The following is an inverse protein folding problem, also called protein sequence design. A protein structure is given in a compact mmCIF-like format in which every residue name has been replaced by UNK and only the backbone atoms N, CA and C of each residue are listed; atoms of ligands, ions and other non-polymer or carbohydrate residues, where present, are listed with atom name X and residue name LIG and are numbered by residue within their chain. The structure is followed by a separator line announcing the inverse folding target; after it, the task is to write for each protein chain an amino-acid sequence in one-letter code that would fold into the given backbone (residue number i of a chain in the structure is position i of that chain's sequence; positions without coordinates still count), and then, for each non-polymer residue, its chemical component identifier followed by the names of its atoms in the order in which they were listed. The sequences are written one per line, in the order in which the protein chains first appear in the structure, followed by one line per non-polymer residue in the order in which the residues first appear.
data_IF_324842924021
#
_entry.id   IF_324842924021
#
_cell.length_a   1.000
_cell.length_b   1.000
_cell.length_c   1.000
_cell.angle_alpha   90.00
_cell.angle_beta   90.00
_cell.angle_gamma   90.00
#
_symmetry.space_group_name_H-M   'P 1'
#
loop_
_entity.id
_entity.type
_entity.pdbx_description
1 polymer ?
#
# COMPACT_ATOMS: atom_id res chain seq x y z
N UNK A 1 14.44 17.58 -7.86
CA UNK A 1 15.06 17.19 -6.84
C UNK A 1 14.15 16.17 -5.66
N UNK A 2 14.41 14.98 -5.88
CA UNK A 2 13.49 13.60 -5.45
C UNK A 2 13.49 13.93 -3.87
N UNK A 3 12.03 13.92 -3.44
CA UNK A 3 11.77 14.75 -2.38
C UNK A 3 12.27 13.56 -1.15
N UNK A 4 13.39 13.98 -0.02
CA UNK A 4 13.97 12.79 0.61
C UNK A 4 14.47 11.67 0.85
N UNK A 5 15.11 11.70 -0.91
CA UNK A 5 15.27 10.00 -1.46
C UNK A 5 16.19 9.68 -0.55
N UNK A 6 17.72 10.39 -0.27
CA UNK A 6 18.50 9.91 0.67
C UNK A 6 17.90 9.29 2.08
N UNK A 7 16.86 9.13 2.53
CA UNK A 7 16.11 8.34 3.59
C UNK A 7 15.84 7.28 3.21
N UNK A 8 15.67 7.25 1.81
CA UNK A 8 15.17 5.35 1.45
C UNK A 8 16.23 5.02 0.44
N UNK A 9 17.17 5.14 1.05
CA UNK A 9 18.54 4.31 0.92
C UNK A 9 18.63 2.96 2.03
N UNK A 10 19.31 2.17 0.91
CA UNK A 10 19.99 0.88 1.77
C UNK A 10 20.56 0.97 3.20
N UNK A 11 21.55 1.77 3.13
CA UNK A 11 22.78 2.25 3.92
C UNK A 11 22.27 3.48 5.01
N UNK A 12 21.08 4.00 4.54
CA UNK A 12 20.70 5.22 5.31
C UNK A 12 20.76 4.83 6.69
N UNK A 13 21.62 5.21 7.90
CA UNK A 13 22.16 5.02 9.35
C UNK A 13 21.88 3.95 9.31
N UNK A 14 22.51 3.00 8.34
CA UNK A 14 22.81 1.44 8.79
C UNK A 14 21.89 0.86 8.20
N UNK A 15 20.99 0.80 7.93
CA UNK A 15 19.37 0.69 7.77
C UNK A 15 18.65 -0.10 8.89
N UNK A 16 18.57 0.74 9.96
CA UNK A 16 18.41 0.63 11.10
C UNK A 16 16.79 1.34 11.14
N UNK A 17 16.76 2.09 10.58
CA UNK A 17 15.49 2.95 10.91
C UNK A 17 14.12 2.19 9.88
N UNK A 18 14.99 1.59 8.92
CA UNK A 18 14.09 0.75 8.19
C UNK A 18 13.55 -0.62 8.04
N UNK A 19 14.72 -1.14 9.12
CA UNK A 19 14.33 -2.50 9.88
C UNK A 19 12.66 -1.89 11.23
N UNK A 20 13.33 -1.11 11.60
CA UNK A 20 12.47 -0.18 12.83
C UNK A 20 10.98 -0.43 12.17
N UNK A 21 10.89 0.62 10.92
CA UNK A 21 9.76 0.76 10.06
C UNK A 21 9.13 -0.28 9.88
N UNK A 22 9.90 -1.38 9.26
CA UNK A 22 8.83 -2.98 8.88
C UNK A 22 8.58 -3.38 10.03
N UNK A 23 9.72 -3.36 11.15
CA UNK A 23 8.82 -4.11 12.24
C UNK A 23 7.87 -3.41 12.59
N UNK A 24 7.40 -1.75 12.82
CA UNK A 24 6.49 -1.71 13.68
C UNK A 24 5.30 -1.51 12.44
N UNK A 25 5.23 -1.28 11.28
CA UNK A 25 4.36 -1.79 10.49
C UNK A 25 3.83 -3.69 10.22
N UNK A 26 4.47 -3.78 10.27
CA UNK A 26 4.68 -5.27 10.09
C UNK A 26 3.66 -5.84 11.17
N UNK A 27 4.05 -5.34 12.64
CA UNK A 27 3.49 -5.90 13.71
C UNK A 27 1.93 -5.28 13.68
N UNK A 28 2.07 -4.18 13.44
CA UNK A 28 0.72 -3.39 13.16
C UNK A 28 -0.54 -4.01 12.03
N UNK A 29 0.16 -4.45 10.76
CA UNK A 29 -0.49 -4.83 9.94
C UNK A 29 -0.84 -6.56 10.33
N UNK A 30 -0.17 -7.55 11.16
CA UNK A 30 -0.68 -8.58 11.03
C UNK A 30 -1.69 -8.73 12.52
N UNK A 31 -1.48 -8.14 13.53
CA UNK A 31 -2.67 -7.31 14.60
C UNK A 31 -3.67 -7.16 13.68
N UNK A 32 -3.95 -6.00 13.15
CA UNK A 32 -5.22 -6.09 12.47
C UNK A 32 -5.94 -7.23 11.33
N UNK A 33 -4.75 -7.76 10.33
CA UNK A 33 -5.39 -8.47 9.91
C UNK A 33 -6.14 -9.57 10.19
N UNK A 34 -4.86 -10.25 11.37
CA UNK A 34 -5.90 -11.44 11.83
C UNK A 34 -5.90 -11.91 13.39
N UNK A 35 -5.54 -10.77 14.22
CA UNK A 35 -6.15 -10.67 15.85
C UNK A 35 -7.47 -9.63 15.52
N UNK A 36 -7.65 -8.63 15.18
CA UNK A 36 -8.85 -8.10 14.79
C UNK A 36 -9.87 -8.10 13.89
N UNK A 37 -9.36 -9.17 12.47
CA UNK A 37 -10.12 -9.51 11.89
C UNK A 37 -10.01 -10.83 11.11
N UNK A 38 -10.82 -11.09 10.39
CA UNK A 38 -10.56 -12.83 10.13
C UNK A 38 -9.88 -12.54 8.56
N UNK A 39 -9.12 -12.70 7.82
CA UNK A 39 -8.78 -12.92 6.76
C UNK A 39 -8.33 -14.25 6.18
N UNK A 40 -9.14 -14.21 4.89
CA UNK A 40 -8.82 -15.07 3.63
C UNK A 40 -8.59 -14.90 2.48
N UNK A 41 -7.20 -15.52 2.82
CA UNK A 41 -6.50 -15.63 1.91
C UNK A 41 -6.33 -16.65 0.69
N UNK A 42 -6.10 -15.88 -0.79
CA UNK A 42 -5.91 -17.13 -1.92
C UNK A 42 -4.71 -16.95 -2.91
N UNK A 43 -3.90 -18.10 -2.97
CA UNK A 43 -2.94 -17.92 -3.71
C UNK A 43 -1.84 -17.55 -3.21
N UNK A 44 -1.46 -17.06 -1.83
CA UNK A 44 -0.40 -16.54 -1.46
C UNK A 44 0.66 -17.19 -1.83
N UNK A 45 0.75 -18.55 -1.87
CA UNK A 45 1.97 -19.53 -2.49
C UNK A 45 2.95 -18.77 -3.64
N UNK A 46 2.00 -18.56 -4.61
CA UNK A 46 2.22 -17.43 -5.85
C UNK A 46 2.77 -16.38 -5.57
N UNK A 47 2.52 -15.30 -4.88
CA UNK A 47 3.25 -14.53 -3.91
C UNK A 47 4.29 -14.72 -3.74
N UNK A 48 4.46 -15.54 -2.58
CA UNK A 48 5.86 -16.26 -2.20
C UNK A 48 6.81 -16.64 -3.14
N UNK A 49 6.44 -17.23 -4.05
CA UNK A 49 7.06 -18.13 -4.40
C UNK A 49 7.61 -16.36 -5.64
N UNK A 50 6.90 -15.77 -5.98
CA UNK A 50 7.74 -14.62 -7.03
C UNK A 50 8.11 -13.32 -6.13
N UNK A 51 8.01 -13.41 -4.87
CA UNK A 51 9.16 -12.24 -3.70
C UNK A 51 10.37 -13.13 -3.39
N UNK A 52 10.20 -14.79 -3.15
CA UNK A 52 11.64 -15.36 -2.94
C UNK A 52 12.59 -16.09 -3.88
N UNK A 53 11.63 -16.49 -4.75
CA UNK A 53 12.19 -17.09 -6.02
C UNK A 53 11.99 -16.88 -7.39
N UNK A 54 11.63 -15.82 -7.59
CA UNK A 54 11.57 -15.20 -9.17
C UNK A 54 13.30 -14.84 -9.68
N UNK A 55 13.85 -15.36 -11.04
CA UNK A 55 15.32 -14.99 -10.86
C UNK A 55 15.86 -13.45 -11.38
N UNK A 56 16.82 -13.80 -11.00
CA UNK A 56 17.83 -12.45 -10.31
C UNK A 56 17.58 -11.19 -11.46
N UNK A 57 17.40 -10.44 -11.24
CA UNK A 57 17.08 -9.17 -11.98
C UNK A 57 16.25 -9.23 -12.53
N UNK A 58 15.15 -10.15 -12.52
CA UNK A 58 13.95 -9.86 -12.97
C UNK A 58 12.33 -9.01 -12.05
N UNK A 59 11.76 -7.69 -12.06
CA UNK A 59 11.11 -6.92 -11.59
C UNK A 59 9.81 -7.89 -11.44
N UNK A 60 9.49 -7.48 -10.10
CA UNK A 60 7.83 -7.86 -9.78
C UNK A 60 7.14 -6.39 -9.99
N UNK A 61 6.04 -6.43 -10.44
CA UNK A 61 5.38 -5.64 -9.91
C UNK A 61 3.65 -6.00 -9.98
N UNK A 62 3.32 -5.64 -8.48
CA UNK A 62 1.86 -5.86 -7.92
C UNK A 62 1.46 -4.58 -8.43
N UNK A 63 -0.34 -5.35 -8.78
CA UNK A 63 -1.07 -4.51 -9.06
C UNK A 63 -2.37 -4.80 -8.32
N UNK A 64 -3.01 -3.53 -8.15
CA UNK A 64 -4.42 -3.66 -6.70
C UNK A 64 -5.43 -2.72 -7.39
N UNK A 65 -6.57 -3.18 -6.75
CA UNK A 65 -7.58 -2.57 -6.77
C UNK A 65 -7.35 -1.38 -5.61
N UNK A 66 -8.28 -0.52 -5.27
CA UNK A 66 -7.46 0.95 -3.71
C UNK A 66 -9.16 0.80 -2.99
N UNK A 67 -9.30 0.10 -1.80
CA UNK A 67 -10.76 0.53 -1.34
C UNK A 67 -10.20 1.04 0.21
N UNK A 68 -9.23 1.41 0.64
CA UNK A 68 -8.94 1.80 1.39
C UNK A 68 -7.39 2.90 1.39
N UNK A 69 -7.02 4.27 2.39
CA UNK A 69 -5.42 4.37 2.82
C UNK A 69 -4.97 3.25 3.88
N UNK A 70 -5.95 2.33 3.88
CA UNK A 70 -4.91 1.49 4.82
C UNK A 70 -4.61 0.18 4.09
N UNK A 71 -4.94 0.17 2.86
CA UNK A 71 -4.89 -1.13 1.83
C UNK A 71 -2.98 -1.73 1.93
N UNK A 72 -2.49 -0.45 1.67
CA UNK A 72 -1.19 -0.96 1.45
C UNK A 72 -0.40 -0.94 2.95
N UNK A 73 -0.90 -0.58 3.95
CA UNK A 73 -0.12 -1.05 5.40
C UNK A 73 -0.89 -2.33 5.36
N UNK A 74 -1.50 -2.62 5.39
CA UNK A 74 -2.57 -3.85 6.48
C UNK A 74 -2.54 -5.28 5.23
N UNK A 75 -2.85 -5.24 4.33
CA UNK A 75 -2.99 -6.00 3.03
C UNK A 75 -1.50 -7.10 3.04
N UNK A 76 -0.44 -6.61 3.43
CA UNK A 76 0.81 -7.28 3.58
C UNK A 76 1.07 -8.02 5.50
N UNK A 77 0.33 -7.89 5.83
CA UNK A 77 -0.05 -8.49 7.27
C UNK A 77 -0.80 -9.58 7.79
N UNK A 78 -0.81 -10.69 5.90
CA UNK A 78 -1.04 -12.21 6.36
C UNK A 78 -0.13 -13.04 7.21
N UNK A 79 -0.73 -14.12 7.98
CA UNK A 79 0.13 -14.91 8.37
C UNK A 79 1.56 -15.84 8.04
N UNK A 80 1.30 -16.01 7.24
CA UNK A 80 2.52 -16.84 6.31
C UNK A 80 3.63 -15.40 5.75
N UNK A 81 3.26 -14.62 5.70
CA UNK A 81 4.01 -13.67 4.57
C UNK A 81 5.27 -13.19 5.65
N UNK A 82 6.03 -12.50 5.28
CA UNK A 82 7.31 -12.13 6.25
C UNK A 82 7.42 -10.52 6.35
N UNK A 83 6.35 -10.37 6.76
CA UNK A 83 5.88 -8.41 6.63
C UNK A 83 7.21 -7.33 7.24
N UNK A 84 7.97 -8.54 7.99
CA UNK A 84 8.59 -7.18 9.24
C UNK A 84 10.07 -7.38 8.22
N UNK A 85 9.94 -8.22 7.45
CA UNK A 85 11.51 -8.44 6.85
C UNK A 85 11.22 -7.12 5.62
N UNK A 86 12.49 -6.33 6.01
CA UNK A 86 12.58 -4.98 5.35
C UNK A 86 13.42 -5.13 4.07
N UNK A 87 13.98 -6.54 3.65
CA UNK A 87 14.57 -6.67 2.10
C UNK A 87 14.25 -7.25 1.75
N UNK A 88 12.60 -8.31 1.53
CA UNK A 88 11.36 -8.69 1.16
C UNK A 88 10.87 -7.60 1.10
N UNK A 89 10.68 -6.46 1.86
CA UNK A 89 9.66 -4.99 1.45
C UNK A 89 9.49 -5.18 0.09
N UNK A 90 8.32 -4.89 -0.41
CA UNK A 90 8.67 -3.66 -1.75
C UNK A 90 8.34 -2.56 -1.40
N UNK A 91 8.84 -1.58 -2.68
CA UNK A 91 8.27 -0.37 -3.10
C UNK A 91 7.01 0.13 -3.31
N UNK A 92 6.39 1.15 -3.05
CA UNK A 92 4.93 1.81 -3.32
C UNK A 92 5.10 3.30 -3.13
N UNK A 93 3.99 3.10 -5.06
CA UNK A 93 3.95 4.28 -5.04
C UNK A 93 2.35 4.98 -4.16
N UNK A 94 2.87 6.18 -3.37
CA UNK A 94 2.20 7.07 -2.99
C UNK A 94 1.99 8.53 -2.86
N UNK A 95 0.63 9.12 -2.57
CA UNK A 95 0.43 10.31 -3.19
C UNK A 95 0.82 10.93 -2.29
N UNK A 96 1.54 11.88 -2.99
CA UNK A 96 2.44 12.93 -2.17
C UNK A 96 1.79 14.09 -1.05
N UNK A 97 0.29 14.35 -1.44
CA UNK A 97 -0.50 15.80 -0.61
C UNK A 97 -1.33 14.65 0.47
N UNK A 98 -0.94 13.66 0.71
CA UNK A 98 -1.53 12.76 1.70
C UNK A 98 -0.20 12.35 2.37
N UNK A 99 0.86 11.56 1.56
CA UNK A 99 2.15 10.92 2.73
C UNK A 99 2.78 11.89 2.73
N UNK A 100 3.54 12.78 2.18
CA UNK A 100 4.34 13.60 2.00
C UNK A 100 4.11 15.39 3.00
N UNK A 101 3.22 15.67 3.27
CA UNK A 101 2.64 16.56 4.13
C UNK A 101 3.63 17.31 4.93
N UNK A 102 4.62 16.95 5.61
CA UNK A 102 5.34 17.32 6.39
C UNK A 102 6.74 16.54 6.31
N UNK A 103 8.34 16.93 7.06
CA UNK A 103 9.23 16.42 6.68
C UNK A 103 9.05 14.92 7.52
N UNK A 104 8.55 15.14 8.15
CA UNK A 104 8.75 13.82 9.46
C UNK A 104 8.16 12.40 8.52
N UNK A 105 6.89 13.25 8.31
CA UNK A 105 5.63 12.02 7.13
C UNK A 105 6.76 11.84 6.61
N UNK A 106 6.92 12.47 5.77
CA UNK A 106 7.95 12.26 4.20
C UNK A 106 9.12 11.43 4.93
N UNK A 107 9.62 11.26 6.28
CA UNK A 107 11.08 10.46 6.05
C UNK A 107 10.56 8.97 6.41
N UNK A 108 9.49 9.47 7.15
CA UNK A 108 8.90 7.66 7.59
C UNK A 108 8.18 7.06 6.54
N UNK A 109 7.43 7.66 5.89
CA UNK A 109 7.14 7.24 4.00
C UNK A 109 8.50 6.72 3.16
N UNK A 110 9.13 7.71 3.12
CA UNK A 110 10.56 7.52 2.64
C UNK A 110 11.49 6.28 2.96
N UNK A 111 11.62 5.96 4.34
CA UNK A 111 12.42 4.75 5.33
C UNK A 111 11.19 3.36 5.07
N UNK A 112 9.88 3.75 4.90
CA UNK A 112 9.44 2.62 4.29
C UNK A 112 8.94 2.23 3.08
N UNK A 113 10.01 2.54 2.41
CA UNK A 113 10.04 2.30 0.90
C UNK A 113 8.67 3.14 -0.29
N UNK A 114 8.21 4.23 0.36
CA UNK A 114 6.98 4.60 -0.40
C UNK A 114 8.01 5.89 -1.42
N UNK A 115 7.34 5.89 -2.65
CA UNK A 115 7.73 6.67 -3.53
C UNK A 115 6.39 7.58 -3.62
N UNK A 116 6.82 9.19 -3.72
CA UNK A 116 5.82 10.49 -3.64
C UNK A 116 5.32 10.16 -5.06
N UNK A 117 3.99 10.34 -5.58
CA UNK A 117 3.29 11.01 -6.54
C UNK A 117 2.98 12.04 -6.62
N UNK A 118 2.74 12.76 -7.33
CA UNK A 118 1.51 14.04 -7.69
C UNK A 118 1.00 13.42 -8.90
N UNK A 119 -0.42 13.92 -7.74
CA UNK A 119 -1.55 13.12 -8.53
C UNK A 119 -1.80 14.71 -9.71
N UNK A 120 -2.18 14.17 -11.45
CA UNK A 120 -2.35 14.89 -12.26
C UNK A 120 -0.60 15.37 -13.07
N UNK A 121 0.30 15.57 -12.40
CA UNK A 121 1.54 15.57 -12.84
C UNK A 121 1.93 14.51 -13.93
N UNK A 122 1.09 13.62 -14.79
CA UNK A 122 1.86 12.33 -15.34
C UNK A 122 2.16 11.68 -15.74
N UNK A 123 2.82 10.80 -16.61
CA UNK A 123 3.88 9.61 -16.36
C UNK A 123 4.97 9.88 -16.39
N UNK A 124 5.54 11.17 -16.48
CA UNK A 124 6.77 11.27 -16.98
C UNK A 124 7.26 12.69 -16.04
N UNK A 125 6.74 12.58 -14.61
CA UNK A 125 7.42 12.85 -13.18
C UNK A 125 8.61 12.24 -12.79
N UNK A 126 9.60 13.06 -12.09
CA UNK A 126 10.99 12.44 -11.05
C UNK A 126 10.59 11.55 -10.83
N UNK A 127 9.64 11.24 -9.93
CA UNK A 127 9.13 9.78 -9.20
C UNK A 127 9.03 8.56 -9.85
N UNK A 128 8.23 8.92 -10.92
CA UNK A 128 7.66 7.68 -11.99
C UNK A 128 9.19 7.26 -12.59
N UNK A 129 10.14 8.02 -12.40
CA UNK A 129 11.46 7.81 -13.24
C UNK A 129 12.18 7.19 -11.84
N UNK A 130 12.50 7.58 -10.75
CA UNK A 130 12.54 7.05 -9.35
C UNK A 130 12.31 5.51 -9.43
N UNK A 131 11.08 5.06 -9.41
CA UNK A 131 10.03 3.93 -9.72
C UNK A 131 10.85 3.17 -11.05
N UNK A 132 10.75 3.51 -12.04
CA UNK A 132 12.02 2.72 -13.11
C UNK A 132 13.18 2.73 -12.58
N UNK A 133 13.87 3.28 -11.90
CA UNK A 133 14.84 3.22 -11.67
C UNK A 133 14.65 1.55 -10.10
N UNK A 134 14.23 1.56 -9.37
CA UNK A 134 13.43 0.34 -8.69
C UNK A 134 13.70 -1.17 -9.39
N UNK A 135 12.57 -0.73 -10.46
CA UNK A 135 12.40 -1.83 -11.54
C UNK A 135 13.90 -2.09 -12.46
N UNK A 136 14.28 -1.52 -12.62
CA UNK A 136 15.71 -2.01 -13.49
C UNK A 136 16.44 -2.28 -12.16
N UNK A 137 16.71 -2.37 -10.96
CA UNK A 137 17.49 -3.02 -9.97
C UNK A 137 16.56 -4.78 -9.81
N UNK A 138 15.92 -4.54 -10.54
CA UNK A 138 15.04 -5.98 -10.09
C UNK A 138 13.94 -6.03 -8.86
N UNK A 139 13.87 -4.82 -8.07
CA UNK A 139 12.92 -4.85 -6.71
C UNK A 139 11.26 -5.26 -7.16
N UNK A 140 11.18 -5.22 -5.93
CA UNK A 140 9.43 -5.61 -6.00
C UNK A 140 8.90 -4.13 -5.92
N UNK A 141 7.76 -3.46 -7.01
CA UNK A 141 7.34 -2.70 -6.94
C UNK A 141 5.63 -3.26 -6.63
N UNK A 142 4.88 -1.46 -5.81
CA UNK A 142 3.21 -1.99 -5.45
C UNK A 142 2.83 -0.48 -6.10
N UNK A 143 1.30 -0.71 -6.60
CA UNK A 143 0.65 0.01 -7.49
C UNK A 143 -0.87 -0.33 -7.29
N UNK A 144 -1.23 0.80 -7.04
CA UNK A 144 -2.89 0.91 -7.35
C UNK A 144 -2.96 2.14 -8.43
N UNK A 145 -3.17 1.30 -9.60
CA UNK A 145 -3.67 1.98 -10.81
C UNK A 145 -4.75 2.54 -10.86
N UNK A 146 -5.77 2.74 -10.05
CA UNK A 146 -7.33 3.36 -9.97
C UNK A 146 -6.75 4.92 -9.69
N UNK A 147 -5.51 4.96 -8.61
CA UNK A 147 -5.21 6.70 -8.66
C UNK A 147 -5.96 7.30 -7.81
N UNK A 148 -6.79 6.84 -6.79
CA UNK A 148 -7.38 7.18 -5.91
C UNK A 148 -8.12 5.96 -5.11
N UNK A 149 -8.49 5.70 -3.93
CA UNK A 149 -9.68 5.29 -2.96
C UNK A 149 -11.16 4.97 -3.75
N UNK A 150 -11.26 3.81 -4.23
CA UNK A 150 -12.82 4.14 -4.77
C UNK A 150 -13.53 2.54 -3.48
N UNK A 151 -14.75 2.91 -3.43
CA UNK A 151 -15.31 2.03 -2.35
C UNK A 151 -16.93 2.08 -2.96
N UNK A 152 -16.82 2.57 -4.16
CA UNK A 152 -18.48 1.98 -4.61
C UNK A 152 -18.36 0.43 -4.96
N UNK A 153 -19.31 0.11 -5.21
CA UNK A 153 -19.36 -1.47 -5.26
C UNK A 153 -20.22 -1.18 -7.08
N UNK A 154 -19.07 -1.32 -7.36
CA UNK A 154 -18.98 -1.11 -9.07
C UNK A 154 -18.06 -1.61 -8.85
N UNK A 155 -17.49 -2.52 -10.92
CA UNK A 155 -16.64 -3.18 -11.53
C UNK A 155 -15.47 -1.85 -11.32
N UNK A 156 -14.13 -2.46 -11.42
CA UNK A 156 -13.04 -1.65 -11.45
C UNK A 156 -13.22 -0.79 -13.00
N UNK A 157 -13.17 0.36 -12.50
CA UNK A 157 -13.28 1.45 -13.38
C UNK A 157 -11.41 1.98 -14.16
N UNK A 158 -11.65 2.97 -15.39
CA UNK A 158 -10.77 3.07 -15.80
C UNK A 158 -9.41 3.56 -15.29
N UNK A 159 -8.15 2.37 -15.43
CA UNK A 159 -7.18 2.30 -14.66
C UNK A 159 -6.08 3.75 -15.52
N UNK A 160 -5.34 4.69 -14.48
CA UNK A 160 -4.63 5.24 -14.95
C UNK A 160 -3.28 4.69 -15.77
N UNK A 161 -2.86 5.65 -16.47
CA UNK A 161 -1.59 5.00 -17.13
C UNK A 161 0.13 4.31 -16.55
N UNK A 162 0.01 5.26 -15.52
CA UNK A 162 1.08 4.58 -14.61
C UNK A 162 1.86 4.02 -14.77
N UNK A 163 0.81 2.74 -14.03
CA UNK A 163 1.21 0.85 -14.36
C UNK A 163 1.74 0.64 -15.96
N UNK A 164 0.63 0.93 -16.85
CA UNK A 164 1.30 0.70 -17.79
C UNK A 164 2.28 1.34 -18.56
N UNK A 165 2.78 2.74 -18.22
CA UNK A 165 3.92 3.70 -18.80
C UNK A 165 5.22 2.93 -17.59
N UNK A 166 4.87 2.45 -16.85
CA UNK A 166 6.17 1.41 -15.76
C UNK A 166 6.60 0.53 -16.75
N UNK A 167 5.61 -0.59 -17.01
CA UNK A 167 5.89 -1.67 -17.94
C UNK A 167 6.84 -1.70 -19.01
N UNK A 168 5.97 -0.56 -20.06
CA UNK A 168 6.41 -0.10 -21.10
C UNK A 168 7.65 0.53 -21.12
N UNK A 169 8.24 1.27 -20.03
CA UNK A 169 9.78 1.50 -20.43
C UNK A 169 10.35 0.94 -19.44
N UNK A 170 10.50 0.21 -18.61
CA UNK A 170 11.18 -1.19 -17.67
C UNK A 170 11.70 -1.38 -19.24
N UNK A 171 13.53 -1.89 -19.34
CA UNK A 171 14.33 -2.32 -19.73
C UNK A 171 13.85 -4.28 -20.09
N UNK A 172 14.20 -4.55 -18.50
CA UNK A 172 12.86 -5.93 -18.48
C UNK A 172 12.14 -5.77 -17.82
N UNK A 173 10.93 -6.10 -19.29
CA UNK A 173 9.13 -6.84 -18.57
C UNK A 173 9.21 -7.00 -17.13
N UNK A 174 8.68 -6.63 -16.11
CA UNK A 174 8.42 -7.16 -14.93
C UNK A 174 7.44 -8.20 -15.18
N UNK A 175 7.52 -8.84 -14.01
CA UNK A 175 6.66 -9.89 -13.60
C UNK A 175 5.22 -9.46 -12.92
N UNK A 176 3.86 -9.28 -14.01
CA UNK A 176 2.69 -8.35 -13.27
C UNK A 176 1.98 -9.11 -12.48
N UNK A 177 2.06 -9.09 -11.24
CA UNK A 177 1.08 -9.73 -10.70
C UNK A 177 -0.03 -8.97 -10.06
N UNK A 178 -1.40 -9.65 -10.01
CA UNK A 178 -2.98 -8.57 -9.86
C UNK A 178 -2.97 -9.15 -8.67
N UNK A 179 -3.36 -8.40 -7.49
CA UNK A 179 -4.31 -8.58 -6.37
C UNK A 179 -5.57 -7.88 -6.44
N UNK A 180 -6.56 -8.84 -5.83
CA UNK A 180 -7.92 -8.80 -5.86
C UNK A 180 -8.12 -8.13 -4.04
N UNK A 181 -8.82 -7.32 -3.49
CA UNK A 181 -8.95 -7.53 -2.19
C UNK A 181 -10.65 -6.42 -1.76
N UNK A 182 -10.85 -6.80 -0.70
CA UNK A 182 -12.19 -6.24 -0.43
C UNK A 182 -11.96 -6.46 1.46
N UNK A 183 -13.04 -5.31 2.23
CA UNK A 183 -13.18 -5.86 3.50
C UNK A 183 -12.23 -4.54 3.79
N UNK A 184 -11.53 -3.68 3.70
CA UNK A 184 -10.65 -2.89 3.71
C UNK A 184 -11.19 -1.62 4.13
N UNK A 185 -12.46 -1.26 3.52
CA UNK A 185 -13.67 0.27 3.52
C UNK A 185 -14.10 -0.29 5.08
N UNK A 186 -14.24 -1.50 5.35
CA UNK A 186 -14.86 -1.26 6.66
C UNK A 186 -13.95 -1.18 8.10
N UNK A 187 -12.61 -1.70 7.82
CA UNK A 187 -11.83 -1.14 8.59
C UNK A 187 -11.38 0.41 9.03
N UNK A 188 -11.77 0.61 7.79
CA UNK A 188 -11.47 2.56 7.90
C UNK A 188 -13.57 3.09 8.23
N UNK A 189 -14.05 2.68 8.44
CA UNK A 189 -15.27 3.24 9.31
C UNK A 189 -15.70 3.52 10.43
N UNK A 190 -16.08 4.50 10.53
CA UNK A 190 -16.37 5.05 12.34
C UNK A 190 -16.67 3.88 13.15
N UNK A 191 -17.24 2.52 12.60
CA UNK A 191 -17.42 1.49 13.45
C UNK A 191 -15.73 0.85 13.96
N UNK A 192 -14.58 0.43 13.18
CA UNK A 192 -13.40 0.08 12.74
C UNK A 192 -12.75 1.12 13.82
N UNK A 193 -12.95 2.82 13.49
CA UNK A 193 -11.90 3.65 14.14
C UNK A 193 -12.19 4.04 15.52
N UNK A 194 -12.82 2.79 16.06
CA UNK A 194 -12.99 3.04 17.62
C UNK A 194 -12.46 2.28 18.16
N UNK A 195 -12.00 1.31 17.28
CA UNK A 195 -10.62 0.19 17.57
C UNK A 195 -9.17 0.35 17.61
N UNK A 196 -9.07 1.75 16.77
CA UNK A 196 -7.70 1.96 16.58
C UNK A 196 -7.07 2.87 17.56
N UNK A 197 -5.58 3.03 17.61
CA UNK A 197 -5.05 3.30 19.05
C UNK A 197 -4.82 4.84 18.41
N UNK A 198 -4.61 5.63 19.11
CA UNK A 198 -4.62 7.25 19.20
C UNK A 198 -4.27 7.70 17.69
N UNK A 199 -3.26 7.20 17.44
CA UNK A 199 -2.25 8.01 16.05
C UNK A 199 -2.80 7.33 15.15
N UNK A 200 -2.92 6.00 14.85
CA UNK A 200 -3.97 5.47 13.94
C UNK A 200 -5.51 6.28 13.66
N UNK A 201 -6.69 6.35 14.72
CA UNK A 201 -7.42 7.97 14.53
C UNK A 201 -7.30 9.28 14.27
N UNK A 202 -6.20 9.40 14.34
CA UNK A 202 -5.59 10.71 14.07
C UNK A 202 -5.39 10.76 12.73
N UNK A 203 -4.65 9.80 12.16
CA UNK A 203 -4.70 9.66 10.62
C UNK A 203 -5.44 9.35 10.16
N UNK A 204 -6.97 9.03 9.91
CA UNK A 204 -8.27 8.60 9.91
C UNK A 204 -9.19 9.88 9.77
N UNK A 205 -8.83 10.79 10.96
CA UNK A 205 -9.46 11.83 11.14
C UNK A 205 -9.17 13.04 10.56
N UNK A 206 -8.01 13.31 10.16
CA UNK A 206 -7.61 13.93 9.25
C UNK A 206 -7.26 13.99 7.82
N UNK A 207 -8.14 12.67 7.36
CA UNK A 207 -8.03 11.83 6.17
C UNK A 207 -9.69 12.34 5.37
N UNK A 208 -10.45 11.92 6.26
CA UNK A 208 -11.49 12.11 5.84
C UNK A 208 -12.28 13.33 5.60
N UNK A 209 -11.64 14.45 6.65
CA UNK A 209 -12.13 15.67 6.26
C UNK A 209 -11.32 16.77 5.40
N UNK A 210 -10.82 15.89 4.63
CA UNK A 210 -9.56 16.75 3.49
C UNK A 210 -9.66 16.05 1.87
N UNK A 211 -10.69 14.47 1.98
CA UNK A 211 -10.87 14.07 0.51
C UNK A 211 -12.18 14.59 -0.01
N UNK A 212 -13.21 15.62 0.80
CA UNK A 212 -13.74 16.66 0.19
C UNK A 212 -14.89 15.08 0.33
N UNK A 213 -15.04 14.27 0.73
CA UNK A 213 -16.33 13.18 0.78
C UNK A 213 -17.11 13.48 1.53
N UNK A 214 -18.17 13.44 2.02
CA UNK A 214 -19.35 13.30 3.03
C UNK A 214 -19.31 11.98 3.04
N UNK A 215 -19.29 11.01 4.13
CA UNK A 215 -19.62 9.74 4.45
C UNK A 215 -21.08 10.08 4.09
N UNK A 216 -22.22 9.43 3.15
CA UNK A 216 -23.31 9.02 2.83
C UNK A 216 -23.47 8.02 3.29
N UNK A 217 -23.87 7.83 4.47
CA UNK A 217 -24.92 6.45 5.13
C UNK A 217 -26.03 5.89 4.52
N UNK A 218 -25.89 4.35 4.08
CA UNK A 218 -26.96 4.20 3.42
C UNK A 218 -27.22 3.30 4.47
N UNK A 219 -28.81 4.11 4.86
CA UNK A 219 -29.93 3.83 5.67
C UNK A 219 -29.91 2.08 5.37
N UNK A 220 -29.01 1.33 6.04
CA UNK A 220 -29.59 0.10 6.00
C UNK A 220 -30.02 -0.31 8.14
N UNK A 221 -31.25 -1.24 8.08
CA UNK A 221 -31.91 -1.20 9.08
C UNK A 221 -31.16 -2.08 10.06
N UNK A 222 -31.08 -1.82 11.55
CA UNK A 222 -30.33 -2.32 12.68
C UNK A 222 -29.71 -3.66 12.49
N UNK A 223 -28.46 -3.22 12.06
CA UNK A 223 -27.67 -4.38 12.06
C UNK A 223 -26.89 -4.42 13.41
N UNK A 224 -26.94 -5.37 14.13
CA UNK A 224 -26.05 -5.60 15.28
C UNK A 224 -24.48 -5.27 15.19
N UNK A 225 -23.88 -4.81 15.71
CA UNK A 225 -22.05 -4.92 16.37
C UNK A 225 -21.72 -5.98 15.72
N UNK A 226 -20.99 -6.01 14.42
CA UNK A 226 -20.07 -6.79 14.32
C UNK A 226 -18.20 -6.19 14.55
N UNK A 227 -17.40 -6.07 15.48
CA UNK A 227 -16.36 -5.42 15.70
C UNK A 227 -14.96 -6.17 14.79
N UNK A 228 -15.63 -7.34 14.13
CA UNK A 228 -14.84 -7.90 13.16
C UNK A 228 -14.78 -7.68 11.74
N UNK A 229 -13.61 -7.54 10.78
CA UNK A 229 -14.46 -7.07 10.08
C UNK A 229 -13.77 -8.76 8.68
N UNK A 230 -14.40 -9.19 7.62
CA UNK A 230 -13.80 -10.20 6.48
C UNK A 230 -13.06 -9.75 5.85
N UNK A 231 -11.72 -10.35 5.85
CA UNK A 231 -10.63 -9.32 4.65
C UNK A 231 -10.70 -10.78 3.53
N UNK A 232 -10.68 -10.54 2.47
CA UNK A 232 -10.19 -11.13 1.44
C UNK A 232 -9.57 -10.75 0.40
N UNK A 233 -8.15 -11.53 0.08
CA UNK A 233 -6.83 -11.30 -0.69
C UNK A 233 -6.66 -12.49 -0.99
N UNK A 234 -6.78 -12.01 -2.65
CA UNK A 234 -6.43 -12.97 -3.88
C UNK A 234 -5.00 -12.38 -4.53
N UNK A 235 -4.34 -13.61 -4.90
CA UNK A 235 -2.96 -13.30 -5.19
C UNK A 235 -3.31 -14.21 -6.59
#
# INVERSE_FOLDING_TARGET
MRTMEWAARSEHLRGVPRKMMFMAVGAFAKAVANLLNTTTVYNLETLIRLVRHRSPGVPLLTVSNHMSTLDDPVMWGLKDFPTTDAKLGRWVLAAEDICFRNPVLSYLFRVGKCIPITRGGGIYQEHMNEALDRLIDGAWLHTFPEGKVCQEDAPIRRLKWGTASLIARAPVTPIVLPIVHCGFEKISSPVGANTMNAASRWFHKDLIHRTGRSYIPHSTSAATSEVHSELRVSF
#
